data_IF_653188723552
#
_entry.id   IF_653188723552
#
_cell.length_a   1.000
_cell.length_b   1.000
_cell.length_c   1.000
_cell.angle_alpha   90.00
_cell.angle_beta   90.00
_cell.angle_gamma   90.00
#
_symmetry.space_group_name_H-M   'P 1'
#
loop_
_entity.id
_entity.type
_entity.pdbx_description
1 polymer ?
#
# COMPACT_ATOMS: atom_id res chain seq x y z
N UNK A 1 18.81 7.59 3.20
CA UNK A 1 17.90 8.15 2.09
C UNK A 1 16.64 8.39 2.35
N UNK A 2 15.64 8.94 1.50
CA UNK A 2 14.38 8.96 1.09
C UNK A 2 13.98 7.59 0.67
N UNK A 3 12.70 7.16 1.39
CA UNK A 3 12.25 5.54 1.00
C UNK A 3 10.71 5.54 1.26
N UNK A 4 10.20 5.02 0.05
CA UNK A 4 8.91 4.84 0.04
C UNK A 4 8.77 3.36 0.73
N UNK A 5 7.71 3.11 1.90
CA UNK A 5 8.06 1.89 2.69
C UNK A 5 6.12 1.46 3.23
N UNK A 6 6.26 0.42 3.70
CA UNK A 6 5.18 0.48 4.80
C UNK A 6 5.50 0.30 5.92
N UNK A 7 4.88 1.43 6.88
CA UNK A 7 4.93 1.53 8.18
C UNK A 7 3.29 1.05 8.83
N UNK A 8 3.64 0.04 9.67
CA UNK A 8 2.93 -1.07 10.11
C UNK A 8 1.91 -0.58 11.14
N UNK A 9 0.87 -0.68 11.00
CA UNK A 9 -0.47 -0.47 12.31
C UNK A 9 -1.22 -1.12 12.44
N UNK A 10 -2.39 -0.80 12.94
CA UNK A 10 -3.42 -2.11 13.29
C UNK A 10 -3.01 -2.78 14.70
N UNK A 11 -4.08 -3.98 14.68
CA UNK A 11 -3.90 -4.41 16.11
C UNK A 11 -3.13 -5.73 15.67
N UNK A 12 -3.37 -6.79 17.09
CA UNK A 12 -2.32 -8.13 17.19
C UNK A 12 -3.13 -8.39 16.04
N UNK A 13 -2.90 -9.18 15.31
CA UNK A 13 -3.38 -10.44 14.34
C UNK A 13 -4.70 -9.28 13.81
N UNK A 14 -4.71 -7.83 13.13
CA UNK A 14 -5.22 -7.04 12.43
C UNK A 14 -3.97 -6.62 11.82
N UNK A 15 -3.68 -6.95 11.13
CA UNK A 15 -2.26 -5.92 10.71
C UNK A 15 -2.75 -4.97 9.74
N UNK A 16 -2.59 -3.33 9.74
CA UNK A 16 -3.25 -2.34 8.57
C UNK A 16 -1.63 -1.84 8.25
N UNK A 17 -1.11 -0.86 6.78
CA UNK A 17 -0.20 -0.64 7.01
C UNK A 17 -0.64 0.64 6.09
N UNK A 18 -0.14 1.86 6.26
CA UNK A 18 0.76 3.42 5.95
C UNK A 18 1.53 3.17 4.69
N UNK A 19 1.52 3.69 3.41
CA UNK A 19 2.55 3.22 2.55
C UNK A 19 2.98 5.03 2.87
N UNK A 20 4.18 4.90 3.17
CA UNK A 20 4.91 6.23 3.72
C UNK A 20 5.99 6.67 2.98
N UNK A 21 6.66 7.95 2.79
CA UNK A 21 7.76 8.29 2.62
C UNK A 21 8.69 8.78 3.86
N UNK A 22 9.62 8.16 3.92
CA UNK A 22 10.38 8.69 4.94
C UNK A 22 11.74 8.76 5.24
N UNK A 23 12.65 9.04 5.97
CA UNK A 23 14.18 9.10 5.95
C UNK A 23 14.28 7.28 6.82
N UNK A 24 15.09 6.63 5.29
CA UNK A 24 15.51 5.36 5.81
C UNK A 24 16.28 4.99 7.26
N UNK A 25 16.56 6.28 7.91
CA UNK A 25 17.28 6.08 9.11
C UNK A 25 15.88 6.26 10.18
N UNK A 26 14.80 6.53 9.97
CA UNK A 26 13.46 6.52 11.08
C UNK A 26 13.26 5.17 11.39
N UNK A 27 12.91 5.01 12.23
CA UNK A 27 12.30 3.92 12.93
C UNK A 27 10.70 3.33 11.78
N UNK A 28 10.62 2.16 11.83
CA UNK A 28 9.78 1.99 10.60
C UNK A 28 8.10 2.14 10.62
N UNK A 29 7.52 2.34 11.92
CA UNK A 29 6.36 3.37 12.34
C UNK A 29 6.85 4.54 13.09
N UNK A 30 7.62 5.28 13.16
CA UNK A 30 8.19 6.44 13.02
C UNK A 30 7.69 7.59 12.64
N UNK A 31 8.70 8.69 13.02
CA UNK A 31 8.32 10.20 12.24
C UNK A 31 8.39 9.89 10.70
N UNK A 32 7.65 10.44 9.96
CA UNK A 32 6.78 9.88 7.98
C UNK A 32 7.50 11.17 7.80
N UNK A 33 7.71 12.21 6.81
CA UNK A 33 7.89 12.81 5.12
C UNK A 33 6.05 13.25 5.35
N UNK A 34 5.49 12.39 4.42
CA UNK A 34 4.42 11.94 3.89
C UNK A 34 4.01 10.68 3.75
N UNK A 35 2.40 10.33 3.94
CA UNK A 35 1.70 9.42 3.64
C UNK A 35 0.77 9.32 2.00
N UNK A 36 1.62 8.69 1.63
CA UNK A 36 1.06 8.51 0.03
C UNK A 36 -0.20 7.24 0.02
N UNK A 37 -0.47 6.71 0.89
CA UNK A 37 -1.44 5.88 0.68
C UNK A 37 -1.62 4.57 1.76
N UNK A 38 -2.66 3.77 2.05
CA UNK A 38 -2.59 2.34 2.75
C UNK A 38 -2.68 1.17 1.96
N UNK A 39 -2.46 0.39 2.93
CA UNK A 39 -2.80 -1.17 2.47
C UNK A 39 -3.02 -2.25 3.36
N UNK A 40 -4.40 -2.47 3.42
CA UNK A 40 -4.57 -3.94 4.39
C UNK A 40 -4.92 -4.70 3.34
N UNK A 41 -4.12 -5.66 4.39
CA UNK A 41 -3.92 -7.42 3.69
C UNK A 41 -5.03 -8.13 3.96
N UNK A 42 -5.71 -7.98 4.99
CA UNK A 42 -7.20 -8.69 5.11
C UNK A 42 -8.05 -8.42 3.96
N UNK A 43 -7.91 -7.68 3.64
CA UNK A 43 -9.78 -7.45 3.08
C UNK A 43 -8.84 -7.29 1.63
N UNK A 44 -7.75 -7.43 1.24
CA UNK A 44 -6.71 -7.67 0.08
C UNK A 44 -7.40 -9.08 -0.22
N UNK A 45 -6.96 -10.24 1.48
CA UNK A 45 -7.05 -11.81 0.76
C UNK A 45 -8.50 -12.25 0.78
N UNK A 46 -8.75 -11.26 1.74
CA UNK A 46 -10.80 -11.77 1.09
C UNK A 46 -11.14 -11.18 -0.11
N UNK A 47 -10.67 -10.22 -0.53
CA UNK A 47 -11.17 -9.98 -2.25
C UNK A 47 -10.64 -10.80 -3.34
N UNK A 48 -9.52 -11.28 -3.09
CA UNK A 48 -8.62 -12.62 -3.97
C UNK A 48 -9.34 -13.90 -3.80
N UNK A 49 -9.95 -14.21 -2.34
CA UNK A 49 -10.67 -15.65 -2.15
C UNK A 49 -12.44 -15.03 -3.33
N UNK A 50 -13.07 -14.15 -2.77
CA UNK A 50 -13.85 -13.71 -3.40
C UNK A 50 -14.07 -14.00 -5.06
N UNK A 51 -13.13 -13.40 -5.94
CA UNK A 51 -12.19 -13.28 -6.96
C UNK A 51 -12.45 -15.09 -7.37
N UNK A 52 -11.58 -16.17 -6.73
CA UNK A 52 -11.31 -17.27 -6.72
C UNK A 52 -13.10 -17.78 -6.81
N UNK A 53 -13.96 -17.30 -5.96
CA UNK A 53 -15.07 -18.24 -5.79
C UNK A 53 -16.07 -17.79 -6.64
N UNK A 54 -16.37 -17.00 -7.28
CA UNK A 54 -16.58 -16.61 -8.60
C UNK A 54 -18.02 -15.57 -8.22
N UNK A 55 -17.72 -14.86 -6.97
CA UNK A 55 -18.88 -13.45 -6.44
C UNK A 55 -17.97 -12.10 -7.15
N UNK A 56 -18.31 -12.07 -8.32
CA UNK A 56 -17.54 -11.09 -8.91
C UNK A 56 -18.02 -9.67 -8.57
N UNK A 57 -19.85 -9.09 -8.22
CA UNK A 57 -19.61 -7.89 -7.72
C UNK A 57 -19.52 -7.60 -6.53
N UNK A 58 -19.00 -8.73 -5.60
CA UNK A 58 -18.57 -7.88 -4.06
C UNK A 58 -16.85 -8.20 -4.05
N UNK A 59 -16.37 -8.84 -5.07
CA UNK A 59 -15.13 -8.49 -5.29
C UNK A 59 -14.27 -6.93 -5.54
N UNK A 60 -15.08 -6.44 -6.26
CA UNK A 60 -14.59 -4.93 -6.91
C UNK A 60 -14.96 -3.80 -5.98
N UNK A 61 -16.00 -4.19 -5.24
CA UNK A 61 -16.14 -2.93 -3.78
C UNK A 61 -15.00 -2.97 -3.10
N UNK A 62 -14.75 -4.20 -2.27
CA UNK A 62 -13.61 -4.98 -1.58
C UNK A 62 -11.99 -4.17 -2.24
N UNK A 63 -12.03 -4.11 -3.28
CA UNK A 63 -10.64 -4.10 -3.64
C UNK A 63 -10.33 -2.44 -2.80
N UNK A 64 -11.23 -1.04 -3.68
CA UNK A 64 -11.67 -0.37 -3.23
C UNK A 64 -10.85 0.25 -1.70
N UNK A 65 -11.31 -1.05 -0.77
CA UNK A 65 -10.78 -0.72 0.25
C UNK A 65 -9.93 -1.64 0.97
N UNK A 66 -9.11 -2.12 0.19
CA UNK A 66 -8.14 -2.75 0.64
C UNK A 66 -6.49 -1.92 0.07
N UNK A 67 -6.39 -1.28 -0.97
CA UNK A 67 -5.30 -0.61 -1.05
C UNK A 67 -5.72 0.80 -1.71
N UNK A 68 -5.02 1.74 -1.25
CA UNK A 68 -4.95 3.87 -2.14
C UNK A 68 -4.03 3.86 -1.87
N UNK A 69 -3.35 4.46 -3.34
CA UNK A 69 -1.91 4.81 -3.61
C UNK A 69 -2.83 6.38 -4.04
N UNK A 70 -1.63 6.83 -3.88
CA UNK A 70 -1.27 8.83 -4.11
C UNK A 70 -0.44 8.32 -5.32
N UNK A 71 -0.83 8.20 -6.70
CA UNK A 71 0.29 7.42 -7.90
C UNK A 71 1.17 9.33 -8.28
N UNK A 72 0.79 10.27 -8.02
CA UNK A 72 0.77 11.49 -8.42
C UNK A 72 1.92 11.88 -7.52
N UNK A 73 1.90 11.63 -6.14
CA UNK A 73 2.51 12.16 -5.06
C UNK A 73 3.70 10.75 -5.20
N UNK A 74 3.67 9.43 -4.97
CA UNK A 74 4.71 8.64 -5.21
C UNK A 74 5.35 8.62 -6.67
N UNK A 75 5.04 9.34 -7.79
CA UNK A 75 5.68 9.41 -8.72
C UNK A 75 6.96 10.63 -8.41
N UNK A 76 6.00 12.20 -8.23
CA UNK A 76 6.99 12.91 -7.58
C UNK A 76 7.91 12.83 -6.75
N UNK A 77 7.88 12.01 -5.86
CA UNK A 77 9.28 11.58 -4.84
C UNK A 77 9.77 10.09 -5.42
N UNK A 78 9.10 9.71 -6.07
CA UNK A 78 10.69 9.03 -7.28
C UNK A 78 11.18 9.21 -8.01
N UNK A 79 10.62 10.52 -8.38
CA UNK A 79 11.99 11.20 -9.29
C UNK A 79 12.89 12.62 -9.19
N UNK A 80 12.41 12.19 -7.35
CA UNK A 80 13.51 13.74 -6.50
C UNK A 80 14.50 12.03 -6.14
N UNK A 81 14.44 10.91 -6.32
CA UNK A 81 15.22 9.61 -5.92
C UNK A 81 14.88 9.11 -4.84
N UNK A 82 13.41 9.22 -4.36
CA UNK A 82 13.51 8.01 -3.27
C UNK A 82 13.79 7.06 -3.89
N UNK A 83 13.94 6.03 -2.56
CA UNK A 83 13.85 4.65 -3.28
C UNK A 83 12.16 4.03 -3.08
N UNK A 84 12.21 3.05 -3.99
CA UNK A 84 11.17 1.98 -3.06
C UNK A 84 10.96 0.77 -2.56
N UNK A 85 10.34 -0.24 -2.15
CA UNK A 85 10.52 -0.82 -1.04
C UNK A 85 9.36 -2.15 -2.06
N UNK A 86 10.50 -3.45 -2.01
CA UNK A 86 9.77 -4.09 -2.86
C UNK A 86 8.26 -4.75 -3.32
N UNK A 87 7.72 -4.64 -1.46
CA UNK A 87 5.96 -5.20 -1.34
C UNK A 87 5.42 -3.57 -2.20
N UNK A 88 5.99 -2.22 -1.78
CA UNK A 88 5.58 -1.37 -2.03
C UNK A 88 5.29 -1.27 -4.00
N UNK A 89 6.45 -1.39 -4.39
CA UNK A 89 6.50 -1.62 -5.95
C UNK A 89 5.57 -2.96 -6.33
N UNK A 90 5.14 -3.94 -6.01
CA UNK A 90 4.23 -5.17 -6.21
C UNK A 90 2.94 -4.34 -5.75
N UNK A 91 2.30 -3.76 -5.09
CA UNK A 91 1.36 -3.13 -5.21
C UNK A 91 1.24 -1.93 -5.73
N UNK A 92 2.46 -0.88 -6.39
CA UNK A 92 1.99 0.08 -7.17
C UNK A 92 1.60 -1.29 -8.33
N UNK A 93 1.89 -2.13 -9.01
CA UNK A 93 1.98 -2.64 -9.73
C UNK A 93 0.79 -3.25 -10.43
N UNK A 94 0.22 -3.47 -9.16
CA UNK A 94 -1.17 -4.56 -8.86
C UNK A 94 -2.31 -3.54 -8.52
N UNK A 95 -2.18 -2.11 -8.25
CA UNK A 95 -3.10 -1.00 -8.64
C UNK A 95 -2.79 -0.50 -10.04
N UNK A 96 -2.01 -0.51 -10.38
CA UNK A 96 -2.35 0.24 -11.89
C UNK A 96 -2.75 -0.98 -13.08
N UNK A 97 -2.76 -2.24 -12.70
CA UNK A 97 -3.70 -3.42 -12.79
C UNK A 97 -4.81 -3.49 -12.96
N UNK A 98 -5.20 -2.99 -11.85
CA UNK A 98 -7.03 -2.95 -11.37
C UNK A 98 -7.12 -1.32 -11.99
N UNK A 99 -6.48 -0.69 -11.59
CA UNK A 99 -7.10 0.66 -12.18
C UNK A 99 -7.29 0.69 -14.25
#
# INVERSE_FOLDING_TARGET
MVTIRLARGGAKKRPFYQVVVTDSRNARDGRFIERVGFFNPIEWAKAKKAEKEAKHAEAEAKYAESLRLDLERIKHWSEQGASVSERVATLIKNFEKAA
#
